data_IF_709568958581
#
_entry.id   IF_709568958581
#
_cell.length_a   1.000
_cell.length_b   1.000
_cell.length_c   1.000
_cell.angle_alpha   90.00
_cell.angle_beta   90.00
_cell.angle_gamma   90.00
#
_symmetry.space_group_name_H-M   'P 1'
#
loop_
_entity.id
_entity.type
_entity.pdbx_description
1 polymer ?
#
# COMPACT_ATOMS: atom_id res chain seq x y z
N UNK A 1 -17.11 39.28 -86.23
CA UNK A 1 -17.50 38.01 -85.16
C UNK A 1 -16.46 36.50 -85.38
N UNK A 2 -15.28 37.08 -84.65
CA UNK A 2 -14.49 35.41 -84.76
C UNK A 2 -14.88 34.27 -83.42
N UNK A 3 -14.68 33.71 -83.45
CA UNK A 3 -15.33 32.57 -82.95
C UNK A 3 -13.52 31.64 -82.61
N UNK A 4 -12.90 32.40 -81.48
CA UNK A 4 -11.73 31.42 -80.86
C UNK A 4 -12.16 30.46 -80.06
N UNK A 5 -11.75 29.15 -80.90
CA UNK A 5 -11.84 28.04 -80.50
C UNK A 5 -10.55 27.66 -79.41
N UNK A 6 -10.80 27.88 -78.14
CA UNK A 6 -10.02 27.68 -76.96
C UNK A 6 -9.46 26.57 -76.77
N UNK A 7 -8.50 25.60 -77.52
CA UNK A 7 -8.24 24.43 -77.22
C UNK A 7 -7.84 24.45 -75.94
N UNK A 8 -8.34 23.62 -74.66
CA UNK A 8 -7.41 23.60 -73.50
C UNK A 8 -6.81 22.29 -73.37
N UNK A 9 -5.59 22.12 -73.68
CA UNK A 9 -4.66 20.98 -73.66
C UNK A 9 -4.44 20.20 -72.08
N UNK A 10 -5.47 19.16 -72.44
CA UNK A 10 -5.52 17.99 -71.05
C UNK A 10 -4.18 17.79 -70.31
N UNK A 11 -2.82 18.28 -70.69
CA UNK A 11 -1.71 18.41 -69.94
C UNK A 11 -1.29 19.36 -69.35
N UNK A 12 -1.80 20.41 -68.95
CA UNK A 12 -1.66 21.40 -68.21
C UNK A 12 -2.18 20.73 -66.48
N UNK A 13 -2.95 19.77 -66.71
CA UNK A 13 -3.16 19.29 -65.24
C UNK A 13 -1.97 18.82 -64.48
N UNK A 14 -0.63 19.61 -64.73
CA UNK A 14 0.09 19.52 -63.40
C UNK A 14 -0.56 18.88 -62.07
N UNK A 15 -0.50 17.62 -62.09
CA UNK A 15 -1.10 16.95 -60.79
C UNK A 15 0.01 17.22 -59.43
N UNK A 16 -0.31 18.47 -58.78
CA UNK A 16 -0.70 18.99 -57.57
C UNK A 16 -1.42 18.06 -56.70
N UNK A 17 -1.53 16.91 -56.42
CA UNK A 17 -1.08 15.98 -55.73
C UNK A 17 -0.17 16.20 -55.17
N UNK A 18 0.28 17.52 -54.34
CA UNK A 18 0.98 17.53 -53.09
C UNK A 18 0.58 16.12 -52.23
N UNK A 19 1.47 15.03 -52.32
CA UNK A 19 0.96 13.83 -51.45
C UNK A 19 1.22 14.80 -49.62
N UNK A 20 0.22 14.89 -49.16
CA UNK A 20 -0.01 15.17 -47.44
C UNK A 20 0.97 14.46 -47.13
N UNK A 21 2.07 15.39 -47.18
CA UNK A 21 3.22 14.23 -46.30
C UNK A 21 2.32 13.94 -45.17
N UNK A 22 1.73 12.75 -45.20
CA UNK A 22 1.63 12.40 -43.35
C UNK A 22 2.63 12.59 -42.29
N UNK A 23 2.42 13.91 -41.95
CA UNK A 23 3.41 14.55 -40.47
C UNK A 23 3.29 13.57 -39.81
N UNK A 24 4.24 12.59 -39.53
CA UNK A 24 4.56 11.32 -38.77
C UNK A 24 5.46 12.40 -38.14
N UNK A 25 4.70 13.05 -37.01
CA UNK A 25 4.87 12.88 -35.69
C UNK A 25 5.81 11.73 -35.02
N UNK A 26 6.61 11.66 -35.77
CA UNK A 26 7.97 11.39 -34.71
C UNK A 26 8.09 11.90 -33.98
N UNK A 27 7.92 11.41 -32.22
CA UNK A 27 8.32 12.30 -31.18
C UNK A 27 10.11 11.89 -31.43
N UNK A 28 10.57 13.04 -31.66
CA UNK A 28 12.23 13.02 -31.82
C UNK A 28 12.54 13.55 -30.04
N UNK A 29 12.20 12.57 -29.59
CA UNK A 29 12.64 12.54 -28.09
C UNK A 29 14.07 11.82 -28.37
N UNK A 30 14.71 11.95 -28.21
CA UNK A 30 15.91 11.26 -27.93
C UNK A 30 15.72 10.14 -26.49
N UNK A 31 15.98 9.05 -26.87
CA UNK A 31 16.25 8.31 -25.97
C UNK A 31 16.90 8.68 -24.26
N UNK A 32 17.58 9.55 -24.65
CA UNK A 32 17.62 9.68 -23.22
C UNK A 32 17.41 10.53 -22.60
N UNK A 33 16.15 11.54 -23.42
CA UNK A 33 14.82 12.50 -22.82
C UNK A 33 13.53 11.68 -22.33
N UNK A 34 13.55 10.60 -22.75
CA UNK A 34 12.50 9.23 -22.41
C UNK A 34 12.70 8.84 -21.53
N UNK A 35 14.32 8.34 -21.10
CA UNK A 35 14.44 7.80 -20.03
C UNK A 35 14.63 8.55 -18.29
N UNK A 36 14.95 10.29 -19.00
CA UNK A 36 14.92 11.02 -17.88
C UNK A 36 13.46 11.18 -17.83
N UNK A 37 12.46 11.64 -18.37
CA UNK A 37 11.35 11.91 -18.04
C UNK A 37 10.81 10.58 -17.40
N UNK A 38 11.14 9.23 -17.90
CA UNK A 38 10.12 8.15 -17.16
C UNK A 38 10.93 7.52 -15.53
N UNK A 39 12.18 8.55 -15.75
CA UNK A 39 13.13 8.42 -14.29
C UNK A 39 12.09 9.32 -13.37
N UNK A 40 12.21 10.55 -13.79
CA UNK A 40 11.62 11.85 -12.92
C UNK A 40 10.03 11.12 -12.49
N UNK A 41 9.43 11.01 -13.72
CA UNK A 41 7.93 10.33 -13.19
C UNK A 41 8.07 9.00 -12.21
N UNK A 42 8.83 8.27 -12.21
CA UNK A 42 8.86 6.98 -11.04
C UNK A 42 9.48 7.65 -10.11
N UNK A 43 10.33 8.33 -9.87
CA UNK A 43 11.00 9.40 -8.37
C UNK A 43 9.82 10.16 -7.95
N UNK A 44 8.84 10.95 -8.94
CA UNK A 44 8.01 11.36 -8.10
C UNK A 44 7.02 11.00 -7.61
N UNK A 45 6.55 9.56 -8.23
CA UNK A 45 5.57 8.61 -7.85
C UNK A 45 6.03 8.04 -6.53
N UNK A 46 7.63 7.63 -6.62
CA UNK A 46 8.23 7.03 -5.21
C UNK A 46 8.11 8.55 -3.86
N UNK A 47 8.50 9.65 -4.31
CA UNK A 47 8.27 10.55 -3.35
C UNK A 47 7.10 11.00 -3.05
N UNK A 48 5.83 10.79 -3.62
CA UNK A 48 4.83 11.04 -3.60
C UNK A 48 3.81 9.71 -2.44
N UNK A 49 4.24 8.35 -2.57
CA UNK A 49 4.06 7.28 -1.73
C UNK A 49 4.93 7.10 -0.67
N UNK A 50 6.01 7.79 -0.79
CA UNK A 50 6.76 7.94 0.16
C UNK A 50 7.18 9.62 1.28
N UNK A 51 6.20 9.80 1.04
CA UNK A 51 6.05 11.53 1.63
C UNK A 51 6.53 11.03 3.24
N UNK A 52 5.32 10.17 3.82
CA UNK A 52 5.46 10.03 5.37
C UNK A 52 6.19 8.89 5.55
N UNK A 53 6.93 8.49 4.67
CA UNK A 53 7.93 6.42 5.12
C UNK A 53 6.98 5.49 5.29
N UNK A 54 5.70 6.01 4.67
CA UNK A 54 4.98 4.80 5.05
C UNK A 54 5.10 3.68 3.95
N UNK A 55 5.51 3.77 2.70
CA UNK A 55 5.44 3.05 1.90
C UNK A 55 7.04 2.11 2.24
N UNK A 56 7.86 2.93 2.73
CA UNK A 56 9.23 1.98 3.17
C UNK A 56 8.94 2.01 4.58
N UNK A 57 7.89 2.10 5.38
CA UNK A 57 7.84 1.43 6.60
C UNK A 57 6.69 -0.15 6.33
N UNK A 58 6.16 0.03 5.78
CA UNK A 58 4.88 -1.01 5.12
C UNK A 58 6.11 -2.19 4.51
N UNK A 59 6.71 -1.76 3.53
CA UNK A 59 7.10 -2.51 2.15
C UNK A 59 8.80 -2.65 2.72
N UNK A 60 9.26 -3.98 2.92
CA UNK A 60 10.93 -3.97 3.21
C UNK A 60 11.96 -3.25 1.59
N UNK A 61 12.69 -3.04 2.03
CA UNK A 61 13.90 -2.16 1.23
C UNK A 61 14.07 -3.19 -0.85
N UNK A 62 13.52 -4.44 -0.04
CA UNK A 62 14.03 -5.66 -1.18
C UNK A 62 12.19 -5.27 -2.20
N UNK A 63 11.43 -4.59 -1.43
CA UNK A 63 10.12 -4.75 -2.70
C UNK A 63 10.45 -3.22 -3.64
N UNK A 64 11.56 -2.68 -3.40
CA UNK A 64 11.24 -1.48 -4.18
C UNK A 64 11.29 -1.95 -5.80
N UNK A 65 12.01 -2.88 -5.95
CA UNK A 65 11.25 -3.63 -7.64
C UNK A 65 9.48 -3.39 -8.07
N UNK A 66 8.92 -3.06 -7.10
CA UNK A 66 7.00 -2.72 -7.50
C UNK A 66 7.72 -1.21 -8.22
N UNK A 67 8.99 -0.69 -8.23
CA UNK A 67 8.99 0.87 -9.05
C UNK A 67 9.57 0.77 -10.45
N UNK A 68 10.21 -0.66 -10.50
CA UNK A 68 10.48 -1.14 -12.19
C UNK A 68 8.85 -1.07 -13.15
N UNK A 69 8.11 -1.37 -12.62
CA UNK A 69 6.64 -1.62 -13.02
C UNK A 69 6.69 -0.09 -14.10
N UNK A 70 5.83 0.89 -12.96
CA UNK A 70 5.99 1.89 -13.69
C UNK A 70 6.65 2.44 -14.18
N UNK A 71 7.98 2.78 -14.04
CA UNK A 71 9.61 2.92 -15.11
C UNK A 71 9.57 2.10 -16.24
N UNK A 72 9.28 0.69 -16.41
CA UNK A 72 9.20 0.19 -17.52
C UNK A 72 7.74 0.26 -18.46
N UNK A 73 6.40 1.18 -18.13
CA UNK A 73 5.81 1.05 -18.20
C UNK A 73 5.84 2.87 -19.07
N UNK A 74 6.17 3.46 -18.45
CA UNK A 74 6.88 4.78 -19.11
C UNK A 74 7.63 4.90 -20.19
N UNK A 75 8.87 4.15 -19.85
CA UNK A 75 9.52 3.53 -21.09
C UNK A 75 9.02 3.52 -22.32
N UNK A 76 7.48 2.02 -22.35
CA UNK A 76 7.24 1.48 -22.96
C UNK A 76 6.12 2.70 -23.38
N UNK A 77 5.31 3.55 -22.90
CA UNK A 77 4.42 4.36 -23.59
C UNK A 77 5.64 5.24 -24.14
N UNK A 78 6.74 5.75 -24.03
CA UNK A 78 7.27 6.74 -24.99
C UNK A 78 7.94 6.35 -25.87
N UNK A 79 8.09 4.93 -26.21
CA UNK A 79 9.07 4.00 -27.36
C UNK A 79 7.70 3.89 -28.17
N UNK A 80 6.90 3.59 -27.75
CA UNK A 80 5.59 3.26 -28.91
C UNK A 80 4.76 4.37 -29.72
N UNK A 81 4.98 4.29 -30.39
CA UNK A 81 3.94 5.34 -31.58
C UNK A 81 2.50 6.10 -31.09
N UNK A 82 2.49 6.86 -31.57
CA UNK A 82 1.54 7.93 -31.24
C UNK A 82 -0.13 7.11 -30.96
N UNK A 83 -0.65 6.81 -31.80
CA UNK A 83 -1.67 5.96 -32.48
C UNK A 83 -1.80 5.01 -31.44
N UNK A 84 -0.63 4.07 -31.48
CA UNK A 84 -0.64 2.97 -30.40
C UNK A 84 -0.70 3.11 -28.68
N UNK A 85 -0.03 4.68 -28.18
CA UNK A 85 0.03 5.39 -26.97
C UNK A 85 -1.61 5.22 -26.81
N UNK A 86 -2.55 5.91 -27.47
CA UNK A 86 -3.97 6.05 -27.17
C UNK A 86 -4.75 4.55 -26.39
N UNK A 87 -4.21 3.68 -27.81
CA UNK A 87 -4.68 2.20 -27.04
C UNK A 87 -4.00 2.23 -25.94
N UNK A 88 -3.14 1.76 -25.74
CA UNK A 88 -2.29 1.61 -24.31
C UNK A 88 -2.89 2.48 -23.10
N UNK A 89 -3.11 3.77 -23.28
CA UNK A 89 -3.95 4.57 -21.93
C UNK A 89 -5.52 3.97 -22.05
N UNK A 90 -6.29 3.62 -23.44
CA UNK A 90 -7.62 3.08 -23.29
C UNK A 90 -7.65 1.59 -22.33
N UNK A 91 -6.44 1.23 -22.58
CA UNK A 91 -6.45 -0.03 -21.60
C UNK A 91 -5.92 0.01 -20.51
N UNK A 92 -5.11 0.95 -20.29
CA UNK A 92 -4.64 1.15 -18.95
C UNK A 92 -5.74 1.66 -18.01
N UNK A 93 -6.03 3.05 -18.01
CA UNK A 93 -7.01 4.19 -18.52
C UNK A 93 -8.40 3.05 -16.97
N UNK A 94 -9.06 2.35 -18.04
CA UNK A 94 -10.11 1.42 -17.57
C UNK A 94 -9.39 0.33 -16.09
N UNK A 95 -8.50 -0.27 -16.92
CA UNK A 95 -7.97 -1.48 -15.53
C UNK A 95 -7.39 -0.69 -14.45
N UNK A 96 -7.07 0.72 -14.56
CA UNK A 96 -6.77 1.31 -13.01
C UNK A 96 -7.66 1.68 -12.68
N UNK A 97 -8.74 2.25 -13.10
CA UNK A 97 -10.29 2.63 -12.46
C UNK A 97 -10.69 1.34 -12.03
N UNK A 98 -10.97 0.13 -12.85
CA UNK A 98 -11.03 -1.01 -12.00
C UNK A 98 -10.70 -1.59 -10.82
N UNK A 99 -9.02 -1.10 -10.55
CA UNK A 99 -8.13 -1.42 -9.42
C UNK A 99 -8.17 -0.79 -8.52
N UNK A 100 -8.78 0.19 -9.07
CA UNK A 100 -8.98 2.03 -8.08
C UNK A 100 -10.57 1.77 -7.69
N UNK A 101 -11.48 1.54 -8.31
CA UNK A 101 -12.63 0.87 -7.70
C UNK A 101 -13.13 -0.26 -7.39
N UNK A 102 -12.62 -1.14 -6.92
CA UNK A 102 -12.29 -2.10 -6.43
C UNK A 102 -11.55 -2.10 -4.97
N UNK A 103 -12.51 -2.71 -4.01
CA UNK A 103 -11.64 -2.10 -2.84
C UNK A 103 -10.06 -3.49 -2.50
N UNK A 104 -9.97 -3.86 -3.34
CA UNK A 104 -8.82 -4.67 -3.76
C UNK A 104 -7.60 -4.23 -3.09
N UNK A 105 -7.33 -4.53 -1.74
CA UNK A 105 -5.71 -4.15 -1.45
C UNK A 105 -5.63 -3.07 0.05
N UNK A 106 -6.92 -2.58 0.41
CA UNK A 106 -6.15 -1.61 1.69
C UNK A 106 -6.66 -1.88 2.68
N UNK A 107 -7.48 -2.75 2.69
CA UNK A 107 -8.21 -3.41 4.15
C UNK A 107 -7.54 -4.89 4.20
N UNK A 108 -7.65 -5.83 2.61
CA UNK A 108 -6.64 -7.08 2.91
C UNK A 108 -5.32 -6.46 3.08
N UNK A 109 -4.87 -5.86 3.34
CA UNK A 109 -3.30 -5.44 3.26
C UNK A 109 -2.86 -5.21 4.58
N UNK A 110 -3.66 -4.74 5.51
CA UNK A 110 -3.14 -4.54 7.05
C UNK A 110 -3.89 -5.79 7.77
N UNK A 111 -4.01 -6.63 7.05
CA UNK A 111 -4.72 -8.05 7.74
C UNK A 111 -4.06 -8.66 7.96
N UNK A 112 -2.63 -9.14 7.41
CA UNK A 112 -1.12 -9.81 8.08
C UNK A 112 -0.67 -8.81 8.98
N UNK A 113 -0.53 -7.60 9.36
CA UNK A 113 0.00 -7.02 10.49
C UNK A 113 -0.99 -7.08 11.88
N UNK A 114 -2.54 -6.89 11.30
CA UNK A 114 -3.79 -7.37 12.49
C UNK A 114 -3.42 -8.62 12.72
N UNK A 115 -3.62 -9.93 12.34
CA UNK A 115 -3.09 -11.27 12.69
C UNK A 115 -2.25 -11.24 13.49
N UNK A 116 -1.02 -10.89 12.91
CA UNK A 116 0.29 -11.32 13.59
C UNK A 116 0.37 -10.34 14.87
N UNK A 117 -0.76 -9.55 14.79
CA UNK A 117 -0.44 -8.62 16.54
C UNK A 117 -2.08 -9.57 17.51
N UNK A 118 -3.03 -9.85 16.76
CA UNK A 118 -3.75 -11.14 17.66
C UNK A 118 -3.44 -12.15 18.18
N UNK A 119 -2.05 -12.67 16.81
CA UNK A 119 -1.54 -14.19 17.24
C UNK A 119 -0.41 -13.81 18.71
N UNK A 120 0.35 -12.91 18.33
CA UNK A 120 1.19 -12.37 19.67
C UNK A 120 0.43 -12.05 21.19
N UNK A 121 -1.24 -11.42 20.96
CA UNK A 121 -1.62 -11.46 22.23
C UNK A 121 -1.83 -12.87 23.05
N UNK A 122 -2.28 -13.67 22.07
CA UNK A 122 -2.50 -14.73 22.19
C UNK A 122 -1.61 -16.00 23.06
N UNK A 123 -0.12 -15.42 22.49
CA UNK A 123 0.89 -15.95 22.85
C UNK A 123 1.10 -15.15 23.95
N UNK A 124 1.03 -14.22 24.16
CA UNK A 124 1.58 -13.76 25.34
C UNK A 124 0.45 -14.40 26.87
N UNK A 125 -0.88 -14.22 26.35
CA UNK A 125 -1.78 -14.88 27.32
C UNK A 125 -1.77 -15.94 27.95
N UNK A 126 -1.48 -17.28 26.61
CA UNK A 126 -0.91 -18.35 26.96
C UNK A 126 0.38 -18.58 27.76
N UNK A 127 1.14 -17.84 27.56
CA UNK A 127 2.97 -17.81 28.20
C UNK A 127 2.56 -17.53 29.89
N UNK A 128 1.40 -16.34 29.90
CA UNK A 128 0.83 -16.13 31.99
C UNK A 128 0.53 -17.17 32.04
N UNK A 129 -0.50 -17.49 31.51
CA UNK A 129 -1.22 -18.74 31.82
C UNK A 129 -0.57 -19.71 32.18
N UNK A 130 0.60 -20.58 31.27
CA UNK A 130 1.50 -21.43 31.87
C UNK A 130 2.37 -21.19 32.88
N UNK A 131 2.83 -20.00 32.81
CA UNK A 131 3.87 -19.58 33.89
C UNK A 131 2.97 -19.68 35.48
N UNK A 132 1.58 -19.23 35.31
CA UNK A 132 0.91 -19.68 36.38
C UNK A 132 0.50 -20.71 36.77
N UNK A 133 0.33 -21.63 36.14
CA UNK A 133 0.24 -22.70 35.85
C UNK A 133 1.33 -23.80 36.55
N UNK A 134 2.59 -23.50 35.93
CA UNK A 134 3.92 -24.01 36.59
C UNK A 134 4.29 -23.51 37.83
N UNK A 135 4.35 -22.34 38.32
CA UNK A 135 4.78 -21.78 39.82
C UNK A 135 3.43 -22.21 40.74
N UNK A 136 2.39 -22.90 40.46
CA UNK A 136 0.77 -23.05 41.23
C UNK A 136 0.74 -21.98 41.90
N UNK A 137 1.16 -20.43 41.37
CA UNK A 137 0.90 -19.40 41.73
C UNK A 137 -0.73 -18.93 41.73
N UNK A 138 -1.04 -18.49 42.48
CA UNK A 138 -2.84 -17.50 42.66
C UNK A 138 -2.93 -16.40 42.12
N UNK A 139 -1.47 -15.32 41.97
CA UNK A 139 -1.35 -14.38 41.47
C UNK A 139 -0.73 -14.17 39.95
N UNK A 140 -0.95 -13.03 39.03
CA UNK A 140 -0.14 -13.37 38.03
C UNK A 140 1.13 -12.50 38.25
N UNK A 141 2.41 -12.88 37.09
CA UNK A 141 3.67 -12.20 37.31
C UNK A 141 3.45 -10.46 36.92
N UNK A 142 4.53 -9.70 37.96
CA UNK A 142 4.54 -7.89 37.50
C UNK A 142 4.87 -7.42 36.66
N UNK A 143 5.66 -8.84 35.56
CA UNK A 143 6.21 -8.73 34.23
C UNK A 143 5.62 -9.78 33.16
N UNK A 144 5.81 -9.48 32.08
CA UNK A 144 5.60 -10.55 30.64
C UNK A 144 6.82 -11.44 31.05
N UNK A 145 6.74 -12.63 30.80
CA UNK A 145 7.87 -13.55 30.84
C UNK A 145 8.54 -13.59 29.74
N UNK A 146 9.92 -13.66 29.59
CA UNK A 146 10.72 -13.14 28.52
C UNK A 146 10.28 -13.95 26.76
N UNK A 147 10.02 -13.53 26.36
CA UNK A 147 9.33 -14.65 24.81
C UNK A 147 9.66 -13.67 23.84
N UNK A 148 9.78 -14.79 22.98
CA UNK A 148 10.21 -14.32 21.44
C UNK A 148 9.21 -13.91 20.58
N UNK A 149 8.23 -13.06 20.41
CA UNK A 149 7.21 -12.85 19.41
C UNK A 149 7.87 -12.44 17.81
N UNK A 150 7.06 -12.35 17.71
CA UNK A 150 7.14 -12.19 16.08
C UNK A 150 7.75 -10.90 15.16
N UNK A 151 8.96 -10.82 14.85
CA UNK A 151 9.61 -9.52 14.54
C UNK A 151 8.32 -8.55 13.67
N UNK A 152 7.49 -9.59 12.75
CA UNK A 152 6.91 -8.21 12.20
C UNK A 152 5.66 -8.20 12.85
N UNK A 153 5.18 -8.72 14.05
CA UNK A 153 4.44 -8.07 14.80
C UNK A 153 5.04 -7.25 15.81
N UNK A 154 6.27 -6.97 16.16
CA UNK A 154 6.99 -5.96 16.69
C UNK A 154 7.35 -4.73 15.48
N UNK A 155 7.10 -4.76 14.91
CA UNK A 155 7.42 -3.79 13.92
C UNK A 155 6.17 -3.23 13.47
N UNK A 156 4.60 -3.81 13.53
CA UNK A 156 3.78 -2.58 13.23
C UNK A 156 2.76 -2.54 14.73
N UNK A 157 3.32 -3.12 15.49
CA UNK A 157 2.00 -3.09 17.00
C UNK A 157 3.27 -2.82 18.05
N UNK A 158 3.14 -2.33 19.13
CA UNK A 158 3.58 -2.21 20.62
C UNK A 158 2.62 -3.00 21.63
N UNK A 159 3.20 -3.60 22.46
CA UNK A 159 2.77 -4.55 23.31
C UNK A 159 2.58 -4.19 24.24
N UNK A 160 1.69 -3.35 25.20
CA UNK A 160 2.58 -3.09 26.45
C UNK A 160 1.58 -4.20 27.72
N UNK A 161 2.12 -4.77 29.11
CA UNK A 161 1.46 -5.56 29.97
C UNK A 161 1.24 -4.27 31.20
N UNK A 162 -0.04 -4.40 31.68
CA UNK A 162 -0.52 -3.61 32.86
C UNK A 162 -1.59 -4.80 33.61
N UNK A 163 -0.90 -5.31 34.67
CA UNK A 163 -1.29 -5.96 35.65
C UNK A 163 -2.54 -5.06 36.71
N UNK A 164 -3.60 -5.56 37.07
CA UNK A 164 -4.58 -5.22 37.38
C UNK A 164 -4.11 -6.10 38.88
N UNK A 165 -4.28 -5.08 39.93
CA UNK A 165 -3.86 -5.22 41.43
C UNK A 165 -5.22 -5.33 42.06
N UNK A 166 -5.26 -6.08 43.30
CA UNK A 166 -6.54 -5.70 43.88
C UNK A 166 -6.51 -4.80 45.35
N UNK A 167 -7.23 -4.48 45.85
CA UNK A 167 -7.34 -3.89 46.92
C UNK A 167 -5.55 -3.82 48.08
N UNK A 168 -5.65 -5.45 47.86
CA UNK A 168 -4.56 -6.22 48.84
C UNK A 168 -2.91 -5.90 48.46
N UNK A 169 -2.94 -5.19 47.00
CA UNK A 169 -1.69 -5.58 45.88
C UNK A 169 -1.84 -6.57 45.21
N UNK A 170 -2.41 -7.43 45.03
CA UNK A 170 -2.15 -9.00 44.53
C UNK A 170 -2.65 -8.95 43.05
N UNK A 171 -1.71 -9.31 42.06
CA UNK A 171 -2.15 -8.92 41.12
C UNK A 171 -3.22 -10.46 40.66
N UNK A 172 -4.26 -10.05 40.34
CA UNK A 172 -5.67 -10.36 40.25
C UNK A 172 -6.14 -11.11 38.91
N UNK A 173 -5.36 -9.88 37.94
CA UNK A 173 -5.79 -9.95 36.40
C UNK A 173 -4.69 -9.38 35.90
N UNK A 174 -4.73 -9.40 34.10
CA UNK A 174 -4.56 -8.41 33.43
C UNK A 174 -4.72 -8.16 32.27
N UNK A 175 -4.02 -6.94 31.77
CA UNK A 175 -4.53 -6.49 30.26
C UNK A 175 -2.92 -6.52 29.28
N UNK A 176 -3.41 -6.95 28.12
CA UNK A 176 -2.76 -6.82 27.14
C UNK A 176 -2.68 -5.98 26.14
N UNK A 177 -2.40 -4.63 25.91
CA UNK A 177 -2.81 -3.50 24.63
C UNK A 177 -1.64 -4.10 23.37
N UNK A 178 -2.41 -3.96 22.48
CA UNK A 178 -1.66 -3.51 21.02
C UNK A 178 -2.05 -2.83 20.71
N UNK A 179 -0.73 -1.59 20.54
CA UNK A 179 -1.29 -0.51 19.65
C UNK A 179 -0.49 -0.04 18.39
N UNK A 180 -0.59 0.47 17.56
CA UNK A 180 0.01 0.89 16.26
C UNK A 180 1.19 0.82 16.46
N UNK A 181 1.99 0.87 16.06
CA UNK A 181 3.66 1.66 16.34
C UNK A 181 3.83 3.27 15.28
N UNK A 182 2.60 3.09 14.16
CA UNK A 182 2.96 4.46 13.20
C UNK A 182 1.14 4.46 12.97
N UNK A 183 0.33 4.99 13.08
CA UNK A 183 -1.10 5.26 12.98
C UNK A 183 -1.56 5.96 12.14
N UNK A 184 -0.20 7.33 11.64
CA UNK A 184 0.19 7.81 10.42
C UNK A 184 0.24 7.23 9.03
N UNK A 185 0.18 5.78 9.04
CA UNK A 185 0.51 4.19 7.72
C UNK A 185 -0.67 3.62 7.85
N UNK A 186 -1.94 4.72 8.04
CA UNK A 186 -2.85 3.83 7.58
C UNK A 186 -3.51 2.17 8.67
N UNK A 187 -2.65 2.27 9.72
CA UNK A 187 -2.72 1.49 10.93
C UNK A 187 -3.84 2.00 11.86
N UNK A 188 -5.22 1.67 12.21
CA UNK A 188 -5.70 2.23 12.86
C UNK A 188 -6.21 1.93 14.28
N UNK A 189 -6.58 0.20 13.69
CA UNK A 189 -7.21 -0.41 15.00
C UNK A 189 -6.38 -1.03 15.69
N UNK A 190 -6.74 -0.43 17.07
CA UNK A 190 -5.57 -1.53 18.09
C UNK A 190 -5.87 -1.95 18.66
N UNK A 191 -5.66 -3.37 19.64
CA UNK A 191 -6.38 -4.24 20.04
C UNK A 191 -5.90 -4.15 21.73
N UNK A 192 -6.61 -5.30 22.58
CA UNK A 192 -6.49 -5.70 23.50
C UNK A 192 -6.93 -7.08 24.08
N UNK A 193 -6.16 -7.61 24.68
CA UNK A 193 -6.80 -8.66 25.84
C UNK A 193 -6.75 -8.95 26.96
N UNK A 194 -7.98 -9.75 27.55
CA UNK A 194 -8.01 -9.30 29.23
C UNK A 194 -7.80 -11.13 29.78
N UNK A 195 -7.93 -10.73 30.61
CA UNK A 195 -7.54 -12.55 31.33
C UNK A 195 -8.21 -13.48 31.33
N UNK A 196 -9.84 -13.07 30.78
CA UNK A 196 -10.62 -14.08 30.52
C UNK A 196 -10.32 -14.18 29.11
N UNK A 197 -9.21 -13.87 28.15
CA UNK A 197 -9.00 -14.06 26.85
C UNK A 197 -9.87 -13.73 25.92
N UNK A 198 -11.02 -12.65 26.05
CA UNK A 198 -11.50 -11.85 25.06
C UNK A 198 -11.09 -11.16 24.70
N UNK A 199 -10.77 -10.35 22.90
CA UNK A 199 -9.63 -9.55 22.63
C UNK A 199 -10.87 -8.12 22.25
N UNK A 200 -10.88 -7.09 22.71
CA UNK A 200 -11.40 -6.18 22.61
C UNK A 200 -10.85 -5.54 21.24
N UNK A 201 -11.30 -4.31 20.86
CA UNK A 201 -10.71 -3.50 19.67
C UNK A 201 -11.41 -2.01 19.53
N UNK A 202 -10.52 -1.19 18.87
CA UNK A 202 -11.03 -0.32 18.47
C UNK A 202 -10.37 0.75 17.46
N UNK A 203 -10.68 1.41 16.33
CA UNK A 203 -10.31 2.36 15.69
C UNK A 203 -9.61 4.44 16.10
N UNK A 204 -10.49 3.75 17.25
CA UNK A 204 -9.77 5.33 18.14
C UNK A 204 -8.65 5.33 18.11
N UNK A 205 -7.62 6.98 18.23
CA UNK A 205 -6.17 7.12 18.31
C UNK A 205 -5.86 6.62 20.00
N UNK A 206 -6.63 5.64 20.45
CA UNK A 206 -5.96 5.09 21.91
C UNK A 206 -5.89 3.55 21.75
N UNK A 207 -5.29 2.97 23.10
CA UNK A 207 -5.19 1.61 22.94
C UNK A 207 -7.47 0.96 23.25
N UNK A 208 -7.34 -0.06 23.27
CA UNK A 208 -8.80 -1.03 23.00
C UNK A 208 -8.79 -1.09 24.68
N UNK A 209 -10.23 -1.03 25.03
CA UNK A 209 -10.50 -1.08 26.54
C UNK A 209 -11.48 -2.08 26.23
N UNK A 210 -11.88 -2.97 27.69
CA UNK A 210 -13.09 -3.44 27.67
C UNK A 210 -14.57 -3.07 27.39
N UNK A 211 -14.88 -1.59 27.77
CA UNK A 211 -16.11 -1.35 26.84
C UNK A 211 -15.77 -1.15 25.23
N UNK A 212 -14.53 -1.81 24.88
CA UNK A 212 -14.94 -1.35 23.13
C UNK A 212 -15.36 -2.46 22.46
N UNK A 213 -15.30 -2.41 21.13
CA UNK A 213 -15.87 -3.91 20.54
C UNK A 213 -14.89 -4.76 20.73
N UNK A 214 -15.51 -6.03 20.49
CA UNK A 214 -14.91 -7.24 20.62
C UNK A 214 -15.01 -8.70 19.37
N UNK A 215 -13.84 -9.48 19.48
CA UNK A 215 -14.53 -10.60 18.52
C UNK A 215 -15.08 -11.56 19.32
N UNK A 216 -15.68 -12.59 18.72
CA UNK A 216 -16.06 -13.53 19.43
C UNK A 216 -15.62 -14.85 19.67
#
# INVERSE_FOLDING_TARGET
MCWVRSRIKIWDMEATGERQSNILVRSEMGWTKVAAWAALGTSLLFAVLNWHVCWLFRNEPQNLVVFFYPLAWLVLFFAVRTRWRLVFLLVTIPALLLVANGRWGISEMNSGAESAAFQALHQMQSSLSASRAEHHQQEYPDALPSMNLSPYAQKYYRFEYIPRRSENGEIVGYIIQATPARRDCEFHRSFTIADDGRVFWTLEPRAATLSDMHYE
#
